data_IF_614828947168
#
_entry.id   IF_614828947168
#
_cell.length_a   1.000
_cell.length_b   1.000
_cell.length_c   1.000
_cell.angle_alpha   90.00
_cell.angle_beta   90.00
_cell.angle_gamma   90.00
#
_symmetry.space_group_name_H-M   'P 1'
#
loop_
_entity.id
_entity.type
_entity.pdbx_description
1 polymer ?
#
# COMPACT_ATOMS: atom_id res chain seq x y z
N UNK A 1 12.95 -6.97 -8.17
CA UNK A 1 13.78 -6.55 -7.34
C UNK A 1 13.40 -5.88 -6.33
N UNK A 2 12.28 -5.33 -6.15
CA UNK A 2 11.44 -4.71 -4.96
C UNK A 2 10.71 -6.17 -4.61
N UNK A 3 10.47 -7.07 -5.02
CA UNK A 3 9.57 -8.35 -4.33
C UNK A 3 10.64 -9.20 -3.93
N UNK A 4 11.72 -9.30 -4.57
CA UNK A 4 12.53 -10.32 -4.20
C UNK A 4 13.09 -9.83 -2.93
N UNK A 5 12.98 -8.20 -2.67
CA UNK A 5 13.62 -7.63 -1.08
C UNK A 5 12.56 -8.11 0.13
N UNK A 6 11.17 -7.69 -0.76
CA UNK A 6 9.62 -7.69 0.33
C UNK A 6 10.21 -9.66 0.55
N UNK A 7 10.55 -10.54 -0.18
CA UNK A 7 10.76 -11.92 0.01
C UNK A 7 11.30 -12.10 1.46
N UNK A 8 12.61 -11.61 0.83
CA UNK A 8 13.89 -11.64 1.89
C UNK A 8 13.32 -11.08 2.97
N UNK A 9 12.81 -9.84 3.39
CA UNK A 9 12.34 -9.23 4.68
C UNK A 9 11.32 -10.34 5.20
N UNK A 10 10.78 -10.71 4.50
CA UNK A 10 9.54 -12.01 4.83
C UNK A 10 10.41 -13.18 5.78
N UNK A 11 10.82 -13.75 5.01
CA UNK A 11 11.45 -14.71 5.51
C UNK A 11 12.47 -14.76 6.60
N UNK A 12 13.28 -13.42 6.48
CA UNK A 12 14.22 -12.89 7.81
C UNK A 12 13.16 -12.95 9.06
N UNK A 13 11.81 -11.98 8.64
CA UNK A 13 11.14 -12.01 10.15
C UNK A 13 10.28 -13.41 10.59
N UNK A 14 9.76 -14.07 9.79
CA UNK A 14 9.33 -15.29 9.79
C UNK A 14 10.22 -16.13 10.52
N UNK A 15 11.49 -16.02 10.51
CA UNK A 15 12.75 -16.80 10.81
C UNK A 15 12.84 -16.80 12.30
N UNK A 16 12.23 -15.23 12.14
CA UNK A 16 12.49 -14.78 14.21
C UNK A 16 10.94 -14.73 14.76
N UNK A 17 9.79 -15.28 14.00
CA UNK A 17 8.86 -15.63 14.65
C UNK A 17 7.68 -14.17 14.83
N UNK A 18 8.16 -13.43 14.05
CA UNK A 18 7.71 -12.13 14.48
C UNK A 18 6.39 -12.00 13.24
N UNK A 19 5.06 -11.15 13.21
CA UNK A 19 4.12 -11.55 12.57
C UNK A 19 4.63 -10.22 11.47
N UNK A 20 3.77 -10.62 10.15
CA UNK A 20 4.76 -9.72 8.77
C UNK A 20 3.02 -9.16 8.10
N UNK A 21 2.98 -7.43 8.17
CA UNK A 21 1.73 -7.43 7.29
C UNK A 21 2.54 -6.75 6.50
N UNK A 22 1.80 -6.21 5.30
CA UNK A 22 2.16 -6.06 4.02
C UNK A 22 1.17 -4.67 3.45
N UNK A 23 1.84 -3.64 3.68
CA UNK A 23 1.18 -2.63 3.13
C UNK A 23 0.89 -2.29 1.95
N UNK A 24 -0.42 -2.17 0.80
CA UNK A 24 -0.36 -1.65 -0.94
C UNK A 24 0.48 -0.04 -0.91
N UNK A 25 0.51 0.27 -1.99
CA UNK A 25 1.52 1.43 -2.28
C UNK A 25 0.38 2.09 -2.75
N UNK A 26 0.05 3.30 -1.81
CA UNK A 26 -0.96 4.55 -2.16
C UNK A 26 -1.23 5.47 -4.02
N UNK A 27 -2.29 5.05 -4.51
CA UNK A 27 -2.17 5.87 -5.65
C UNK A 27 -1.62 7.49 -5.47
N UNK A 28 -0.75 7.86 -6.88
CA UNK A 28 0.24 9.34 -6.16
C UNK A 28 -0.27 9.80 -8.07
N UNK A 29 -1.18 10.30 -9.08
CA UNK A 29 -1.64 10.77 -10.28
C UNK A 29 -1.24 11.98 -9.59
N UNK A 30 -0.93 12.42 -10.31
CA UNK A 30 -0.96 13.86 -10.07
C UNK A 30 0.46 14.56 -9.53
N UNK A 31 1.14 13.57 -8.80
CA UNK A 31 2.75 13.62 -8.10
C UNK A 31 3.57 13.70 -9.01
N UNK A 32 4.60 14.73 -9.10
CA UNK A 32 5.53 15.43 -10.58
C UNK A 32 6.21 13.83 -11.32
N UNK A 33 6.93 12.59 -10.88
CA UNK A 33 7.13 11.42 -11.05
C UNK A 33 6.43 10.72 -11.80
N UNK A 34 4.72 11.31 -11.65
CA UNK A 34 3.86 10.26 -12.05
C UNK A 34 3.78 9.92 -13.71
N UNK A 35 3.97 9.09 -14.28
CA UNK A 35 3.74 8.54 -15.57
C UNK A 35 2.98 7.01 -15.43
N UNK A 36 2.93 6.30 -16.64
CA UNK A 36 2.30 5.33 -16.93
C UNK A 36 2.76 4.28 -16.95
N UNK A 37 4.56 4.05 -16.45
CA UNK A 37 5.05 2.98 -16.35
C UNK A 37 5.34 3.13 -14.87
N UNK A 38 5.43 4.24 -14.17
CA UNK A 38 5.39 3.94 -12.81
C UNK A 38 4.00 3.57 -12.42
N UNK A 39 3.06 3.70 -12.71
CA UNK A 39 1.56 3.16 -12.21
C UNK A 39 1.56 2.14 -12.76
N UNK A 40 1.96 1.14 -14.14
CA UNK A 40 1.78 -0.34 -14.31
C UNK A 40 2.46 -0.80 -12.96
N UNK A 41 4.00 -0.06 -12.52
CA UNK A 41 4.58 -0.61 -11.28
C UNK A 41 4.13 -0.77 -10.27
N UNK A 42 3.38 -0.12 -9.89
CA UNK A 42 2.53 0.40 -8.65
C UNK A 42 1.12 -0.93 -8.72
N UNK A 43 0.77 -1.23 -9.92
CA UNK A 43 -0.28 -2.48 -9.54
C UNK A 43 0.07 -3.51 -9.53
N UNK A 44 1.25 -3.56 -10.15
CA UNK A 44 2.10 -5.19 -10.36
C UNK A 44 2.42 -5.48 -9.18
N UNK A 45 3.32 -4.35 -8.22
CA UNK A 45 3.66 -4.61 -6.86
C UNK A 45 2.55 -5.13 -5.97
N UNK A 46 1.04 -4.47 -5.99
CA UNK A 46 -0.09 -4.02 -5.41
C UNK A 46 -0.50 -5.98 -5.54
N UNK A 47 -0.47 -6.10 -6.74
CA UNK A 47 -1.52 -7.23 -6.97
C UNK A 47 -0.57 -8.46 -6.37
N UNK A 48 1.09 -8.14 -6.30
CA UNK A 48 1.83 -9.21 -5.83
C UNK A 48 1.12 -9.28 -4.01
N UNK A 49 1.46 -8.26 -3.63
CA UNK A 49 1.12 -8.38 -2.30
C UNK A 49 -0.11 -8.55 -1.65
N UNK A 50 -1.03 -8.41 -2.41
CA UNK A 50 -2.30 -8.94 -2.31
C UNK A 50 -2.41 -10.02 -2.58
N UNK A 51 -1.44 -10.55 -3.48
CA UNK A 51 -1.90 -12.34 -3.44
C UNK A 51 -0.81 -13.28 -2.46
N UNK A 52 -0.33 -12.43 -1.09
CA UNK A 52 1.03 -12.95 -0.77
C UNK A 52 -0.48 -12.91 1.00
N UNK A 53 -1.32 -11.89 0.88
CA UNK A 53 -2.34 -12.24 2.14
C UNK A 53 -3.13 -13.42 1.66
N UNK A 54 -3.76 -13.65 0.58
CA UNK A 54 -4.75 -14.13 -0.04
C UNK A 54 -4.11 -15.69 0.11
N UNK A 55 -2.79 -16.17 -0.03
CA UNK A 55 -1.98 -17.23 0.04
C UNK A 55 -1.62 -17.88 1.53
N UNK A 56 -1.91 -16.51 1.98
CA UNK A 56 -1.28 -16.45 3.74
C UNK A 56 0.31 -16.69 4.16
N UNK A 57 0.50 -16.01 3.27
CA UNK A 57 2.11 -15.98 3.30
C UNK A 57 2.68 -14.76 4.23
N UNK A 58 1.33 -14.09 4.89
CA UNK A 58 2.12 -13.09 5.57
C UNK A 58 0.16 -12.80 6.51
N UNK A 59 0.84 -12.45 7.63
CA UNK A 59 -0.24 -12.31 8.71
C UNK A 59 -1.74 -11.03 8.32
N UNK A 60 -1.12 -10.42 7.77
CA UNK A 60 -2.44 -9.79 6.65
C UNK A 60 -1.77 -8.71 5.79
N UNK A 61 -3.06 -8.13 4.92
CA UNK A 61 -2.31 -7.40 4.07
C UNK A 61 -3.13 -5.66 4.52
N UNK A 62 -2.58 -4.26 4.65
CA UNK A 62 -3.05 -3.43 4.64
C UNK A 62 -3.56 -2.64 3.38
N UNK A 63 -4.40 -2.97 2.88
CA UNK A 63 -4.91 -2.70 1.52
C UNK A 63 -4.85 -0.80 1.40
N UNK A 64 -3.82 -0.01 1.72
CA UNK A 64 -4.13 1.58 1.45
C UNK A 64 -4.28 2.29 0.34
N UNK A 65 -3.75 1.52 -1.05
CA UNK A 65 -4.31 1.65 -2.12
C UNK A 65 -5.85 2.14 -2.41
N UNK A 66 -6.72 0.72 -2.15
CA UNK A 66 -7.95 0.53 -1.95
C UNK A 66 -8.62 1.85 -1.05
N UNK A 67 -8.52 1.67 -0.10
CA UNK A 67 -8.62 2.95 1.15
C UNK A 67 -8.92 3.96 0.83
N UNK A 68 -7.46 4.71 0.37
CA UNK A 68 -7.24 5.83 -0.26
C UNK A 68 -7.38 6.39 -1.84
N UNK A 69 -8.01 5.36 -2.37
CA UNK A 69 -8.06 6.12 -4.19
C UNK A 69 -9.49 6.66 -4.18
N UNK A 70 -9.29 7.73 -4.77
CA UNK A 70 -10.55 8.26 -5.28
C UNK A 70 -11.49 7.42 -6.01
N UNK A 71 -13.04 7.41 -5.83
CA UNK A 71 -13.53 6.64 -6.16
C UNK A 71 -14.15 6.98 -8.05
N UNK A 72 -14.12 8.04 -8.40
CA UNK A 72 -14.08 8.49 -9.90
C UNK A 72 -12.23 8.03 -10.66
N UNK A 73 -11.10 8.02 -9.71
CA UNK A 73 -9.80 7.63 -10.52
C UNK A 73 -9.14 6.96 -9.39
N UNK A 74 -8.78 5.04 -9.80
CA UNK A 74 -8.11 4.75 -8.78
C UNK A 74 -6.77 5.28 -8.71
N UNK A 75 -6.49 5.96 -9.78
CA UNK A 75 -5.01 5.97 -10.03
C UNK A 75 -4.63 7.51 -9.01
N UNK A 76 -5.28 7.79 -8.69
CA UNK A 76 -5.11 9.16 -7.56
C UNK A 76 -5.84 8.79 -6.31
N UNK A 77 -5.44 9.43 -5.30
CA UNK A 77 -6.25 9.97 -3.83
C UNK A 77 -7.11 10.32 -3.86
N UNK A 78 -7.96 10.49 -3.18
CA UNK A 78 -8.94 11.47 -2.65
C UNK A 78 -8.21 12.55 -2.29
N UNK A 79 -8.91 13.13 -2.37
CA UNK A 79 -8.67 15.13 -2.25
C UNK A 79 -8.66 15.82 -1.05
N UNK A 80 -9.60 15.23 -0.17
CA UNK A 80 -10.27 15.03 0.75
C UNK A 80 -8.84 14.71 2.24
N UNK A 81 -7.68 13.47 1.72
CA UNK A 81 -6.90 12.87 1.78
C UNK A 81 -5.45 12.91 1.57
N UNK A 82 -4.93 14.15 0.67
CA UNK A 82 -4.06 13.96 0.14
C UNK A 82 -3.48 15.27 0.49
N UNK A 83 -2.48 15.86 0.23
CA UNK A 83 -1.79 16.56 0.32
C UNK A 83 -1.58 17.49 -1.42
N UNK A 84 -1.17 18.42 -1.37
CA UNK A 84 -0.96 19.46 -2.92
C UNK A 84 -0.25 18.98 -3.66
N UNK A 85 1.07 17.93 -3.10
CA UNK A 85 1.83 17.38 -4.11
C UNK A 85 0.77 16.05 -4.80
N UNK A 86 -0.10 15.35 -4.26
CA UNK A 86 -0.51 14.15 -4.33
C UNK A 86 -0.31 12.73 -4.31
N UNK A 87 1.24 13.34 -3.65
CA UNK A 87 1.51 12.50 -3.04
C UNK A 87 1.60 11.89 -1.43
N UNK A 88 1.69 12.88 -0.80
CA UNK A 88 1.58 12.66 1.20
C UNK A 88 0.09 12.76 1.45
N UNK A 89 -0.36 11.52 2.02
CA UNK A 89 -1.45 12.21 2.75
C UNK A 89 -1.26 13.20 3.91
N UNK A 90 -2.96 13.73 4.01
CA UNK A 90 -3.04 15.09 5.00
C UNK A 90 -3.30 14.35 6.27
N UNK A 91 -3.54 15.14 7.05
CA UNK A 91 -3.88 14.53 8.39
C UNK A 91 -4.78 13.98 8.41
N UNK A 92 -5.98 14.15 8.11
CA UNK A 92 -7.22 13.30 7.87
C UNK A 92 -6.77 12.25 7.09
N UNK A 93 -6.14 11.87 6.00
CA UNK A 93 -5.95 10.88 5.44
C UNK A 93 -4.88 9.79 6.29
N UNK A 94 -3.73 10.36 7.16
CA UNK A 94 -3.21 9.71 8.33
C UNK A 94 -3.74 9.09 8.90
N UNK A 95 -4.99 9.93 9.14
CA UNK A 95 -5.91 9.32 10.56
C UNK A 95 -7.12 8.03 9.95
N UNK A 96 -7.21 8.09 8.97
CA UNK A 96 -8.23 7.22 8.10
C UNK A 96 -7.10 5.69 7.97
N UNK A 97 -5.83 6.04 7.57
CA UNK A 97 -4.81 5.19 7.82
C UNK A 97 -4.84 4.33 8.71
N UNK A 98 -4.36 4.98 9.79
CA UNK A 98 -4.46 4.83 10.93
C UNK A 98 -5.50 3.86 11.62
N UNK A 99 -6.54 4.66 11.78
CA UNK A 99 -7.99 3.50 12.17
C UNK A 99 -8.36 2.13 11.10
N UNK A 100 -7.92 2.45 10.10
CA UNK A 100 -7.52 0.99 9.03
C UNK A 100 -6.80 -0.11 9.77
N UNK A 101 -5.16 0.57 9.91
CA UNK A 101 -4.57 -0.17 10.10
C UNK A 101 -4.49 -0.72 11.81
N UNK A 102 -5.26 -0.48 12.74
CA UNK A 102 -5.82 -0.60 13.86
C UNK A 102 -6.86 -1.90 14.16
N UNK A 103 -7.57 -1.78 13.48
CA UNK A 103 -8.43 -3.06 12.84
C UNK A 103 -7.94 -4.56 12.19
N UNK A 104 -6.82 -4.14 11.71
CA UNK A 104 -6.19 -5.07 10.70
C UNK A 104 -4.98 -5.37 11.49
N UNK A 105 -4.01 -4.96 11.87
CA UNK A 105 -3.13 -5.63 12.87
C UNK A 105 -3.39 -5.58 14.27
N UNK A 106 -3.18 -7.31 14.65
CA UNK A 106 -3.46 -8.25 15.82
C UNK A 106 -2.53 -8.83 16.77
#
# INVERSE_FOLDING_TARGET
LLIESYQNMIKKAKAKRMKVYLATITPFKGAGYYTYFHEACRQYVNEWIRSQGKEKKVDGVLDFAKLMQDSADEHRMKKEYVCSDWLHPNAAGYKVMGIYAAEIVK
#
